data_IF_864450685110
#
_entry.id   IF_864450685110
#
_cell.length_a   1.000
_cell.length_b   1.000
_cell.length_c   1.000
_cell.angle_alpha   90.00
_cell.angle_beta   90.00
_cell.angle_gamma   90.00
#
_symmetry.space_group_name_H-M   'P 1'
#
loop_
_entity.id
_entity.type
_entity.pdbx_description
1 polymer ?
#
# COMPACT_ATOMS: atom_id res chain seq x y z
N UNK A 1 8.50 4.45 16.60
CA UNK A 1 6.76 5.08 16.97
C UNK A 1 5.77 3.71 16.26
N UNK A 2 5.69 3.33 15.44
CA UNK A 2 5.01 1.83 15.03
C UNK A 2 4.82 0.89 15.75
N UNK A 3 6.28 0.78 15.80
CA UNK A 3 6.64 -0.62 16.63
C UNK A 3 5.58 -0.53 18.19
N UNK A 4 5.62 0.50 18.93
CA UNK A 4 5.58 0.88 20.07
C UNK A 4 3.87 1.12 20.01
N UNK A 5 2.93 1.46 19.11
CA UNK A 5 1.77 1.45 18.57
C UNK A 5 1.26 0.16 18.80
N UNK A 6 2.18 -0.40 18.10
CA UNK A 6 1.75 -2.61 17.44
C UNK A 6 2.71 -3.61 18.77
N UNK A 7 2.70 -2.57 20.30
CA UNK A 7 3.84 -3.16 21.36
C UNK A 7 2.20 -4.22 22.35
N UNK A 8 1.06 -3.61 21.98
CA UNK A 8 0.54 -4.59 22.22
C UNK A 8 0.73 -6.09 21.50
N UNK A 9 1.44 -7.69 21.86
CA UNK A 9 1.35 -8.99 21.27
C UNK A 9 0.43 -8.75 20.21
N UNK A 10 0.87 -8.42 18.78
CA UNK A 10 0.17 -8.57 17.96
C UNK A 10 -0.11 -10.39 17.61
N UNK A 11 -1.34 -10.57 17.19
CA UNK A 11 -2.10 -11.84 16.82
C UNK A 11 -1.29 -12.64 16.22
N UNK A 12 -0.56 -13.40 16.15
CA UNK A 12 0.27 -14.80 15.93
C UNK A 12 -0.66 -15.54 14.47
N UNK A 13 -2.15 -15.47 14.82
CA UNK A 13 -3.01 -15.47 13.99
C UNK A 13 -4.32 -15.24 13.81
N UNK A 14 -5.09 -15.16 12.98
CA UNK A 14 -6.15 -14.09 12.51
C UNK A 14 -5.75 -12.71 12.17
N UNK A 15 -6.79 -12.14 12.06
CA UNK A 15 -6.64 -10.99 11.61
C UNK A 15 -5.98 -9.54 12.56
N UNK A 16 -5.07 -8.99 11.91
CA UNK A 16 -4.21 -7.57 12.92
C UNK A 16 -5.24 -6.66 13.52
N UNK A 17 -6.31 -6.44 12.76
CA UNK A 17 -7.70 -5.52 13.54
C UNK A 17 -8.57 -5.99 13.42
N UNK A 18 -9.23 -7.42 14.03
CA UNK A 18 -10.21 -8.23 14.49
C UNK A 18 -10.97 -6.91 14.09
N UNK A 19 -11.59 -5.62 14.83
CA UNK A 19 -12.98 -5.02 14.72
C UNK A 19 -12.70 -3.93 14.11
N UNK A 20 -11.68 -4.04 12.83
CA UNK A 20 -11.56 -2.92 12.21
C UNK A 20 -12.49 -2.91 10.72
N UNK A 21 -13.86 -1.84 10.37
CA UNK A 21 -14.15 -2.34 9.82
C UNK A 21 -13.93 -1.18 8.29
N UNK A 22 -14.18 -1.38 6.80
CA UNK A 22 -14.20 0.15 5.95
C UNK A 22 -14.83 1.33 6.47
N UNK A 23 -15.53 0.78 7.27
CA UNK A 23 -16.39 2.18 7.51
C UNK A 23 -16.16 3.09 8.78
N UNK A 24 -15.49 2.13 9.41
CA UNK A 24 -14.68 2.74 10.54
C UNK A 24 -13.28 3.56 10.25
N UNK A 25 -12.89 2.63 9.47
CA UNK A 25 -11.56 3.26 8.61
C UNK A 25 -11.76 4.77 7.66
N UNK A 26 -13.06 4.51 7.46
CA UNK A 26 -13.45 5.99 6.15
C UNK A 26 -13.79 6.96 7.08
N UNK A 27 -14.65 6.59 8.33
CA UNK A 27 -15.24 7.58 9.12
C UNK A 27 -13.88 8.53 10.00
N UNK A 28 -12.76 7.25 10.58
CA UNK A 28 -11.63 8.17 11.16
C UNK A 28 -10.91 8.92 10.48
N UNK A 29 -10.51 8.47 8.87
CA UNK A 29 -10.11 9.40 7.97
C UNK A 29 -10.96 10.67 8.16
N UNK A 30 -12.14 10.34 8.25
CA UNK A 30 -12.51 11.96 7.70
C UNK A 30 -12.72 12.89 9.36
N UNK A 31 -12.40 12.61 10.43
CA UNK A 31 -12.00 12.88 11.36
C UNK A 31 -10.93 13.56 11.29
N UNK A 32 -9.69 12.77 11.23
CA UNK A 32 -7.91 13.09 11.01
C UNK A 32 -8.04 14.32 9.88
N UNK A 33 -8.90 14.07 8.61
CA UNK A 33 -9.03 15.40 8.08
C UNK A 33 -9.12 16.86 8.23
N UNK A 34 -10.23 16.65 9.79
CA UNK A 34 -10.35 17.89 9.98
C UNK A 34 -9.42 18.48 10.88
N UNK A 35 -8.57 17.54 11.29
CA UNK A 35 -7.34 17.70 12.23
C UNK A 35 -5.99 18.14 11.46
N UNK A 36 -6.15 17.94 10.52
CA UNK A 36 -4.75 17.68 9.46
C UNK A 36 -4.97 18.67 8.30
N UNK A 37 -4.68 19.85 8.32
CA UNK A 37 -5.37 20.70 6.80
C UNK A 37 -4.97 20.01 5.49
N UNK A 38 -3.84 19.14 5.26
CA UNK A 38 -3.15 18.66 4.30
C UNK A 38 -3.70 17.66 3.38
N UNK A 39 -4.67 17.41 4.55
CA UNK A 39 -5.63 16.38 4.03
C UNK A 39 -7.05 16.57 3.36
N UNK A 40 -6.89 18.26 3.38
CA UNK A 40 -8.30 18.53 3.15
C UNK A 40 -8.54 17.92 1.19
N UNK A 41 -9.89 17.58 0.99
CA UNK A 41 -10.27 17.49 -0.64
C UNK A 41 -9.48 15.77 -0.72
N UNK A 42 -9.22 15.00 0.41
CA UNK A 42 -9.17 14.01 0.20
C UNK A 42 -9.46 12.77 0.87
N UNK A 43 -9.66 11.69 0.60
CA UNK A 43 -10.25 10.24 0.96
C UNK A 43 -9.60 9.48 1.22
N UNK A 44 -10.04 8.33 2.23
CA UNK A 44 -9.03 7.13 2.25
C UNK A 44 -8.33 6.41 1.96
N UNK A 45 -9.12 6.73 0.06
CA UNK A 45 -8.40 5.65 -1.30
C UNK A 45 -7.68 6.44 -1.72
N UNK A 46 -7.37 8.10 -1.52
CA UNK A 46 -6.22 8.86 -1.61
C UNK A 46 -5.21 8.10 -1.51
N UNK A 47 -5.03 7.91 -0.36
CA UNK A 47 -4.07 7.25 0.19
C UNK A 47 -2.92 5.84 -0.81
N UNK A 48 -4.18 5.31 -1.17
CA UNK A 48 -3.18 4.70 -2.27
C UNK A 48 -3.10 4.97 -3.54
N UNK A 49 -3.65 5.89 -3.85
CA UNK A 49 -3.45 7.10 -5.19
C UNK A 49 -1.93 7.77 -4.82
N UNK A 50 -1.96 8.58 -3.61
CA UNK A 50 -0.42 8.75 -3.58
C UNK A 50 0.73 8.14 -3.48
N UNK A 51 0.68 7.02 -3.06
CA UNK A 51 1.36 5.64 -2.93
C UNK A 51 1.65 5.58 -4.29
N UNK A 52 0.61 5.20 -5.09
CA UNK A 52 1.19 4.87 -6.58
C UNK A 52 2.13 6.03 -7.54
N UNK A 53 1.38 7.38 -6.96
CA UNK A 53 2.48 8.81 -7.82
C UNK A 53 3.80 8.48 -6.96
N UNK A 54 4.02 7.79 -5.28
CA UNK A 54 5.25 7.74 -5.04
C UNK A 54 6.25 7.11 -5.47
N UNK A 55 5.97 5.73 -5.99
CA UNK A 55 6.43 4.77 -6.95
C UNK A 55 6.58 5.13 -8.11
N UNK A 56 5.40 5.76 -8.66
CA UNK A 56 6.35 6.18 -10.13
C UNK A 56 7.39 7.82 -9.64
N UNK A 57 7.28 8.30 -8.76
CA UNK A 57 8.47 9.23 -8.46
C UNK A 57 9.78 8.33 -8.56
N UNK A 58 9.54 7.68 -7.84
CA UNK A 58 10.90 6.48 -7.28
C UNK A 58 11.04 6.20 -8.35
N UNK A 59 10.76 6.06 -9.59
CA UNK A 59 10.89 5.23 -11.13
C UNK A 59 10.58 4.01 -10.42
N UNK A 60 9.96 3.83 -9.66
CA UNK A 60 9.46 1.86 -9.84
C UNK A 60 8.78 1.25 -10.91
N UNK A 61 9.50 0.31 -11.47
CA UNK A 61 8.54 0.15 -12.66
C UNK A 61 6.86 -0.03 -12.48
N UNK A 62 6.23 -0.04 -13.55
CA UNK A 62 4.57 0.09 -13.23
C UNK A 62 3.99 -1.78 -12.93
N UNK A 63 5.04 -2.87 -13.46
CA UNK A 63 4.87 -3.87 -13.35
C UNK A 63 4.76 -4.46 -11.68
N UNK A 64 5.96 -3.72 -11.10
CA UNK A 64 6.17 -3.87 -9.70
C UNK A 64 5.22 -2.98 -9.44
N UNK A 65 4.59 -1.92 -9.24
CA UNK A 65 3.75 -1.03 -8.08
C UNK A 65 2.00 -2.08 -8.34
N UNK A 66 2.21 -2.46 -9.63
CA UNK A 66 0.63 -3.18 -9.77
C UNK A 66 1.08 -4.10 -8.77
N UNK A 67 1.77 -5.09 -8.60
CA UNK A 67 2.09 -6.11 -7.89
C UNK A 67 1.81 -6.44 -6.46
N UNK A 68 2.65 -4.81 -6.16
CA UNK A 68 2.26 -4.56 -4.76
C UNK A 68 0.95 -4.02 -4.65
N UNK A 69 0.33 -3.04 -5.18
CA UNK A 69 -0.82 -2.77 -5.06
C UNK A 69 -2.59 -3.86 -5.24
N UNK A 70 -1.53 -4.75 -5.63
CA UNK A 70 -2.63 -5.85 -6.02
C UNK A 70 -3.20 -5.87 -7.71
N UNK A 71 -3.28 -4.90 -8.57
CA UNK A 71 -3.72 -4.81 -9.36
C UNK A 71 -3.43 -5.65 -10.52
N UNK A 72 -4.24 -6.21 -11.54
CA UNK A 72 -3.65 -7.32 -12.32
C UNK A 72 -2.94 -6.22 -13.37
N UNK A 73 -1.67 -6.77 -13.43
CA UNK A 73 -1.02 -6.30 -15.01
C UNK A 73 -1.39 -5.89 -15.99
N UNK A 74 -1.60 -5.00 -17.06
CA UNK A 74 -1.95 -5.31 -18.46
C UNK A 74 -0.96 -6.54 -18.73
N UNK A 75 -0.02 -6.82 -18.94
CA UNK A 75 0.80 -7.75 -19.11
C UNK A 75 -0.08 -9.13 -18.79
N UNK A 76 -0.62 -9.22 -17.93
CA UNK A 76 -1.15 -10.44 -17.57
C UNK A 76 -1.97 -10.96 -18.64
N UNK A 77 -2.58 -10.40 -20.00
CA UNK A 77 -2.79 -11.01 -21.05
C UNK A 77 -2.46 -11.46 -22.36
N UNK A 78 -1.14 -11.00 -22.46
CA UNK A 78 -0.26 -11.37 -23.01
C UNK A 78 1.26 -12.35 -22.07
N UNK A 79 0.50 -13.29 -21.57
CA UNK A 79 1.38 -14.52 -20.85
C UNK A 79 2.23 -15.08 -21.37
N UNK A 80 2.93 -14.71 -22.60
CA UNK A 80 4.11 -15.42 -23.07
C UNK A 80 5.93 -15.08 -23.14
N UNK A 81 6.06 -13.82 -22.55
CA UNK A 81 7.22 -13.56 -22.40
C UNK A 81 7.95 -12.99 -21.44
N UNK A 82 7.25 -13.02 -20.10
CA UNK A 82 7.85 -13.20 -18.95
C UNK A 82 6.86 -14.27 -17.44
N UNK A 83 5.91 -14.03 -17.85
CA UNK A 83 4.95 -14.55 -17.07
C UNK A 83 5.27 -16.01 -16.32
N UNK A 84 5.97 -16.72 -17.44
CA UNK A 84 6.59 -18.00 -16.56
C UNK A 84 8.07 -17.97 -16.42
N UNK A 85 8.75 -16.75 -16.11
CA UNK A 85 9.97 -16.68 -15.12
C UNK A 85 10.30 -15.96 -14.25
N UNK A 86 9.28 -14.90 -13.97
CA UNK A 86 9.27 -13.94 -12.91
C UNK A 86 8.41 -14.43 -12.05
N UNK A 87 8.20 -15.57 -10.98
CA UNK A 87 7.28 -15.42 -10.19
C UNK A 87 6.52 -14.47 -8.90
N UNK A 88 6.44 -13.25 -9.95
CA UNK A 88 6.47 -11.77 -9.43
C UNK A 88 7.60 -11.12 -8.78
N UNK A 89 7.16 -10.28 -8.04
CA UNK A 89 8.51 -10.00 -7.02
C UNK A 89 8.51 -10.45 -5.70
N UNK A 90 9.89 -10.49 -5.26
CA UNK A 90 9.70 -11.26 -4.14
C UNK A 90 9.63 -9.83 -2.51
N UNK A 91 9.44 -10.41 -1.43
CA UNK A 91 9.27 -9.47 -0.40
C UNK A 91 10.49 -8.89 -0.06
N UNK A 92 11.54 -8.96 -0.39
CA UNK A 92 12.58 -8.38 -0.21
C UNK A 92 12.65 -7.12 -1.34
N UNK A 93 12.56 -7.32 -2.52
CA UNK A 93 12.06 -6.48 -3.79
C UNK A 93 10.72 -5.62 -3.27
N UNK A 94 9.84 -6.25 -2.59
CA UNK A 94 8.97 -4.94 -2.30
C UNK A 94 9.23 -4.51 -1.15
N UNK A 95 9.85 -5.19 -0.31
CA UNK A 95 10.46 -3.96 1.12
C UNK A 95 11.58 -3.34 0.19
N UNK A 96 12.33 -3.36 -0.52
CA UNK A 96 13.42 -2.35 -1.12
C UNK A 96 12.45 -0.88 -1.92
N UNK A 97 11.26 -1.38 -2.41
CA UNK A 97 10.48 -0.30 -2.91
C UNK A 97 10.00 0.63 -2.11
N UNK A 98 9.30 -0.17 -0.96
CA UNK A 98 8.90 0.50 0.40
C UNK A 98 9.67 1.45 0.77
N UNK A 99 11.02 1.29 0.79
CA UNK A 99 11.94 1.74 1.63
C UNK A 99 12.71 3.28 0.89
N UNK A 100 12.35 3.17 -0.24
CA UNK A 100 12.89 4.31 -1.51
C UNK A 100 11.32 5.14 -1.29
N UNK A 101 10.22 4.94 -0.28
CA UNK A 101 9.10 5.92 -0.81
C UNK A 101 9.09 7.00 0.77
N UNK A 102 9.19 8.06 0.50
CA UNK A 102 10.00 9.42 1.84
C UNK A 102 7.71 9.60 1.99
N UNK A 103 7.22 9.46 3.44
CA UNK A 103 6.56 10.40 3.79
C UNK A 103 6.70 11.70 4.05
N UNK A 104 5.93 12.34 3.33
CA UNK A 104 6.02 14.06 3.70
C UNK A 104 5.94 14.73 5.34
#
# INVERSE_FOLDING_TARGET
ILENLLDTTLPTTGRLFPTMTVDKVVKRYAFLRRQLPELQGTVYHSTRKWFITQCERTRTPEHFTASIVGHQSARSENKLTYGLYSAGISDAQKRGIIDQIKIP
#
